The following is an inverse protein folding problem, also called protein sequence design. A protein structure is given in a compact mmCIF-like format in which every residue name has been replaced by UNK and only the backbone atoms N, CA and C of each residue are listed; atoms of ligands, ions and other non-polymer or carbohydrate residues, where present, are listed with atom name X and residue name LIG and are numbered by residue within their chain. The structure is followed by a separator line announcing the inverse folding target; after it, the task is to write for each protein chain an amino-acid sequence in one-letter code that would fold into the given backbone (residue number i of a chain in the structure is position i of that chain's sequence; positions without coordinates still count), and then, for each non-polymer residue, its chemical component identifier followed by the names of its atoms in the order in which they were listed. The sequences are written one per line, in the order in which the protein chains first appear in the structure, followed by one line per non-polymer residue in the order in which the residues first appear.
data_IF_857013558313
#
_entry.id   IF_857013558313
#
_cell.length_a   1.000
_cell.length_b   1.000
_cell.length_c   1.000
_cell.angle_alpha   90.00
_cell.angle_beta   90.00
_cell.angle_gamma   90.00
#
_symmetry.space_group_name_H-M   'P 1'
#
loop_
_entity.id
_entity.type
_entity.pdbx_description
1 polymer ?
#
# COMPACT_ATOMS: atom_id res chain seq x y z
N UNK A 1 -11.09 4.06 2.56
CA UNK A 1 -10.92 2.67 2.44
C UNK A 1 -11.04 3.02 0.72
N UNK A 2 -10.28 2.22 0.37
CA UNK A 2 -10.90 2.14 -1.84
C UNK A 2 -10.79 0.95 -1.88
N UNK A 3 -11.88 0.50 -2.56
CA UNK A 3 -11.71 -0.96 -3.20
C UNK A 3 -12.16 -1.13 -4.74
N UNK A 4 -10.97 -1.75 -5.87
CA UNK A 4 -11.04 -1.90 -6.70
C UNK A 4 -10.97 -3.57 -7.55
N UNK A 5 -11.40 -3.56 -8.89
CA UNK A 5 -11.44 -4.51 -9.15
C UNK A 5 -9.96 -4.87 -10.00
N UNK A 6 -9.21 -6.18 -9.24
CA UNK A 6 -7.65 -6.21 -9.90
C UNK A 6 -7.18 -6.67 -11.32
N UNK A 7 -8.90 -6.71 -11.85
CA UNK A 7 -8.93 -7.60 -13.60
C UNK A 7 -9.23 -6.25 -14.56
N UNK A 8 -9.23 -5.27 -13.61
CA UNK A 8 -9.56 -4.18 -15.00
C UNK A 8 -8.95 -2.35 -14.84
N UNK A 9 -8.92 -2.39 -12.59
CA UNK A 9 -8.63 -1.03 -12.80
C UNK A 9 -10.42 -0.26 -11.87
N UNK A 10 -11.07 -1.00 -12.66
CA UNK A 10 -12.37 -0.29 -11.49
C UNK A 10 -12.42 0.21 -10.63
N UNK A 11 -13.07 1.03 -9.96
CA UNK A 11 -12.77 1.39 -8.42
C UNK A 11 -14.73 1.32 -7.65
N UNK A 12 -14.39 0.03 -7.39
CA UNK A 12 -15.65 -0.43 -6.65
C UNK A 12 -16.15 0.31 -5.54
N UNK A 13 -15.23 0.95 -4.70
CA UNK A 13 -15.65 1.61 -3.72
C UNK A 13 -14.76 2.32 -3.42
N UNK A 14 -14.49 3.55 -3.01
CA UNK A 14 -13.82 5.10 -2.38
C UNK A 14 -14.74 5.73 -1.42
N UNK A 15 -14.61 5.44 -0.27
CA UNK A 15 -15.14 5.49 1.05
C UNK A 15 -13.95 6.90 1.75
N UNK A 16 -14.31 7.85 2.03
CA UNK A 16 -13.92 8.90 2.87
C UNK A 16 -14.93 9.56 4.11
N UNK A 17 -14.05 9.14 5.49
CA UNK A 17 -15.13 9.36 6.78
C UNK A 17 -13.84 10.62 7.23
N UNK A 18 -14.40 11.40 8.16
CA UNK A 18 -16.01 11.71 7.71
C UNK A 18 -16.19 12.10 6.55
N UNK A 19 -18.22 11.94 6.70
CA UNK A 19 -18.39 12.31 5.21
C UNK A 19 -19.50 13.47 5.25
N UNK A 20 -20.13 14.32 4.41
CA UNK A 20 -21.39 14.84 3.95
C UNK A 20 -22.62 14.13 3.62
N UNK A 21 -23.61 15.13 3.58
CA UNK A 21 -25.05 14.86 2.55
C UNK A 21 -24.34 15.30 1.59
N UNK A 22 -24.77 14.53 0.68
CA UNK A 22 -24.64 15.17 -0.96
C UNK A 22 -25.73 15.89 -1.59
N UNK A 23 -27.13 15.38 -1.06
CA UNK A 23 -28.30 15.86 -1.26
C UNK A 23 -28.35 16.98 -1.00
N UNK A 24 -27.78 17.75 0.43
CA UNK A 24 -27.88 18.80 1.14
C UNK A 24 -26.83 19.74 -0.06
N UNK A 25 -25.90 19.40 -0.59
CA UNK A 25 -24.87 20.11 -1.19
C UNK A 25 -25.05 20.07 -2.93
N UNK A 26 -26.19 19.99 -3.39
CA UNK A 26 -26.88 19.64 -4.81
C UNK A 26 -27.84 20.46 -5.22
N UNK A 27 -28.12 21.25 -6.18
CA UNK A 27 -28.48 22.26 -6.58
C UNK A 27 -28.46 23.43 -5.50
N UNK A 28 -29.45 24.16 -5.32
CA UNK A 28 -29.08 25.10 -4.08
C UNK A 28 -28.79 25.30 -2.98
N UNK A 29 -27.69 25.48 -2.87
CA UNK A 29 -26.56 24.87 -1.54
C UNK A 29 -27.25 25.79 -0.35
N UNK A 30 -27.25 24.48 0.44
CA UNK A 30 -27.24 24.78 1.79
C UNK A 30 -26.60 25.74 2.43
N UNK A 31 -26.33 26.86 2.63
CA UNK A 31 -25.35 27.93 2.81
C UNK A 31 -24.49 27.29 4.56
N UNK A 32 -25.62 27.16 5.38
CA UNK A 32 -25.80 26.87 6.92
C UNK A 32 -24.85 25.62 6.93
N UNK A 33 -25.26 24.99 6.28
CA UNK A 33 -24.81 23.44 6.26
C UNK A 33 -23.21 23.43 5.60
N UNK A 34 -23.11 24.03 4.60
CA UNK A 34 -21.88 24.25 4.20
C UNK A 34 -20.80 24.85 5.08
N UNK A 35 -21.37 25.70 5.88
CA UNK A 35 -20.22 26.70 7.02
C UNK A 35 -20.20 25.64 8.46
N UNK A 36 -21.21 24.66 8.71
CA UNK A 36 -20.95 23.92 9.79
C UNK A 36 -20.21 22.91 9.09
N UNK A 37 -19.90 22.35 7.88
CA UNK A 37 -19.19 21.40 7.40
C UNK A 37 -17.81 22.09 7.51
N UNK A 38 -17.38 23.63 7.01
CA UNK A 38 -16.68 23.93 7.53
C UNK A 38 -15.68 24.49 8.60
N UNK A 39 -16.66 24.15 9.41
CA UNK A 39 -15.88 24.64 10.63
C UNK A 39 -16.20 23.50 11.36
N UNK A 40 -16.27 22.44 11.00
CA UNK A 40 -15.92 20.77 11.70
C UNK A 40 -14.51 20.87 11.68
N UNK A 41 -13.84 20.25 12.52
CA UNK A 41 -12.48 19.94 12.81
C UNK A 41 -12.02 18.38 12.26
N UNK A 42 -13.22 17.85 11.95
CA UNK A 42 -12.62 16.26 11.25
C UNK A 42 -12.84 16.37 9.65
N UNK A 43 -12.66 18.14 9.44
CA UNK A 43 -12.84 17.87 7.29
C UNK A 43 -13.85 17.18 6.77
N UNK A 44 -15.03 17.52 7.08
CA UNK A 44 -15.42 16.03 6.58
C UNK A 44 -15.86 16.41 4.98
N UNK A 45 -15.53 17.55 4.56
CA UNK A 45 -14.86 18.09 2.79
C UNK A 45 -13.78 17.59 2.33
N UNK A 46 -12.69 17.59 2.92
CA UNK A 46 -11.69 16.92 2.54
C UNK A 46 -11.68 15.52 2.16
N UNK A 47 -11.06 15.06 1.20
CA UNK A 47 -11.55 13.56 0.52
C UNK A 47 -9.74 13.11 1.09
N UNK A 48 -10.16 12.21 2.19
CA UNK A 48 -8.86 11.11 3.07
C UNK A 48 -8.65 10.28 1.63
N UNK A 49 -9.30 9.87 1.07
CA UNK A 49 -8.98 8.79 0.17
C UNK A 49 -7.67 9.18 -0.82
N UNK A 50 -8.32 10.22 -1.26
CA UNK A 50 -7.17 10.50 -2.36
C UNK A 50 -6.74 11.78 -2.17
N UNK A 51 -6.49 12.66 -1.06
CA UNK A 51 -5.75 13.64 -0.74
C UNK A 51 -5.05 13.63 0.73
N UNK A 52 -5.16 12.87 1.41
CA UNK A 52 -4.61 12.54 2.47
C UNK A 52 -2.94 12.13 2.28
N UNK A 53 -1.98 11.96 2.32
CA UNK A 53 -0.67 11.48 2.30
C UNK A 53 0.23 10.85 3.64
N UNK A 54 0.21 9.94 3.59
CA UNK A 54 1.54 9.32 4.63
C UNK A 54 2.40 8.16 4.06
N UNK A 55 3.76 8.31 4.81
CA UNK A 55 4.69 6.92 4.54
C UNK A 55 3.91 6.05 4.52
N UNK A 56 3.86 4.72 4.06
CA UNK A 56 3.35 3.56 3.51
C UNK A 56 3.55 2.50 5.06
N UNK A 57 4.84 2.95 5.61
CA UNK A 57 4.97 1.83 6.59
C UNK A 57 5.02 0.72 5.96
N UNK A 58 4.88 -0.64 6.70
CA UNK A 58 5.28 -2.01 6.22
C UNK A 58 4.49 -2.21 4.97
N UNK A 59 3.54 -1.63 4.55
CA UNK A 59 3.02 -2.25 3.25
C UNK A 59 3.84 -1.76 2.29
N UNK A 60 4.89 -1.31 2.53
CA UNK A 60 5.83 -1.12 1.35
C UNK A 60 6.55 -2.22 1.10
N UNK A 61 7.03 -2.92 2.44
CA UNK A 61 7.80 -4.26 2.26
C UNK A 61 6.94 -5.46 0.99
N UNK A 62 6.82 -5.27 0.50
CA UNK A 62 5.58 -5.88 -0.07
C UNK A 62 6.54 -5.73 -1.80
N UNK A 63 6.39 -4.07 -1.92
CA UNK A 63 7.07 -3.62 -2.96
C UNK A 63 8.83 -4.18 -3.15
N UNK A 64 9.53 -3.49 -1.50
CA UNK A 64 10.66 -4.41 -1.66
C UNK A 64 10.89 -5.52 -1.36
N UNK A 65 9.86 -6.64 -1.13
CA UNK A 65 10.63 -8.10 -1.42
C UNK A 65 10.20 -8.43 -3.24
N UNK A 66 9.47 -7.57 -4.38
CA UNK A 66 9.46 -7.57 -5.55
C UNK A 66 10.85 -7.31 -6.15
N UNK A 67 11.09 -6.00 -5.55
CA UNK A 67 12.13 -5.66 -6.06
C UNK A 67 13.75 -6.37 -5.90
N UNK A 68 13.53 -6.73 -4.36
CA UNK A 68 14.76 -7.61 -3.84
C UNK A 68 15.07 -9.10 -4.75
N UNK A 69 13.63 -9.58 -4.99
CA UNK A 69 14.10 -11.05 -5.87
C UNK A 69 13.71 -10.74 -7.05
N UNK A 70 13.56 -9.92 -8.07
CA UNK A 70 13.84 -9.75 -8.90
C UNK A 70 15.05 -8.96 -9.48
N UNK A 71 15.60 -8.56 -8.89
CA UNK A 71 17.38 -7.96 -9.03
C UNK A 71 18.09 -8.93 -8.64
N UNK A 72 17.54 -10.17 -7.80
CA UNK A 72 18.65 -10.87 -7.56
C UNK A 72 19.45 -10.52 -6.04
N UNK A 73 18.67 -9.48 -5.36
CA UNK A 73 19.50 -8.97 -4.18
C UNK A 73 19.44 -10.13 -3.18
N UNK A 74 17.89 -11.02 -3.24
CA UNK A 74 17.52 -11.91 -2.26
C UNK A 74 17.33 -13.07 -3.21
N UNK A 75 17.24 -14.02 -3.05
CA UNK A 75 16.02 -15.01 -3.67
C UNK A 75 15.16 -15.54 -2.27
N UNK A 76 14.74 -16.91 -2.40
CA UNK A 76 13.29 -17.08 -1.62
C UNK A 76 14.02 -17.94 -0.40
N UNK A 77 15.03 -18.78 -0.63
CA UNK A 77 15.92 -19.24 1.04
C UNK A 77 16.87 -18.65 1.55
N UNK A 78 16.86 -17.27 0.69
CA UNK A 78 17.51 -16.53 1.67
C UNK A 78 17.68 -15.83 2.88
N UNK A 79 17.75 -16.02 3.99
CA UNK A 79 17.76 -15.66 5.11
C UNK A 79 18.47 -14.99 5.88
N UNK A 80 18.23 -13.84 7.06
CA UNK A 80 18.80 -12.92 7.74
C UNK A 80 18.51 -13.47 9.02
N UNK A 81 19.44 -13.30 9.76
CA UNK A 81 18.93 -13.48 11.55
C UNK A 81 18.48 -12.11 12.34
N UNK A 82 17.21 -11.73 12.40
CA UNK A 82 16.67 -11.12 13.49
C UNK A 82 17.02 -10.77 15.19
N UNK A 83 18.10 -10.19 15.23
CA UNK A 83 18.45 -9.95 16.74
C UNK A 83 17.78 -9.00 17.24
N UNK A 84 16.99 -7.94 16.54
CA UNK A 84 15.82 -6.94 16.94
C UNK A 84 16.60 -5.90 16.93
N UNK A 85 17.72 -5.70 16.36
CA UNK A 85 18.69 -4.09 16.45
C UNK A 85 19.58 -4.69 15.19
N UNK A 86 19.78 -3.86 13.99
CA UNK A 86 20.39 -3.88 12.80
C UNK A 86 21.54 -2.46 12.98
N UNK A 87 22.59 -3.65 12.88
CA UNK A 87 23.93 -2.47 13.63
C UNK A 87 24.83 -2.43 12.45
N UNK A 88 24.83 -2.86 11.46
CA UNK A 88 25.45 -2.18 9.93
C UNK A 88 25.27 -0.09 9.74
N UNK A 89 24.64 -0.01 10.51
CA UNK A 89 24.35 1.78 10.15
C UNK A 89 24.43 2.34 11.46
N UNK A 90 24.61 3.37 11.64
CA UNK A 90 24.63 4.31 12.99
C UNK A 90 23.85 5.73 12.56
N UNK A 91 22.75 6.08 13.34
CA UNK A 91 22.32 5.28 14.57
C UNK A 91 21.78 3.55 14.11
N UNK A 92 21.72 2.96 15.29
CA UNK A 92 21.63 1.67 14.74
C UNK A 92 19.67 1.43 14.72
N UNK A 93 18.95 0.87 13.77
CA UNK A 93 17.45 0.97 14.23
C UNK A 93 17.16 0.01 14.34
N UNK A 94 16.19 -0.28 15.12
CA UNK A 94 15.75 -1.43 15.57
C UNK A 94 14.23 -1.77 15.02
N UNK A 95 13.83 -3.74 15.23
CA UNK A 95 12.87 -4.00 14.75
C UNK A 95 11.81 -3.97 15.80
N UNK A 96 10.33 -3.82 15.49
CA UNK A 96 9.71 -3.66 16.85
C UNK A 96 9.59 -5.04 17.55
N UNK A 97 10.09 -6.14 17.10
CA UNK A 97 10.16 -6.95 18.29
C UNK A 97 11.29 -7.32 18.39
N UNK A 98 11.64 -6.45 20.16
CA UNK A 98 12.86 -6.23 20.67
C UNK A 98 13.65 -7.13 20.66
N UNK A 99 13.25 -8.47 20.80
CA UNK A 99 14.08 -9.26 21.50
C UNK A 99 14.64 -10.06 19.81
N UNK A 100 14.08 -9.65 18.59
CA UNK A 100 14.25 -10.26 17.31
C UNK A 100 13.32 -11.24 16.87
N UNK A 101 13.07 -11.69 15.79
CA UNK A 101 12.25 -13.04 15.09
C UNK A 101 12.91 -14.20 15.01
N UNK A 102 14.15 -14.04 15.27
CA UNK A 102 15.31 -14.91 15.05
C UNK A 102 15.15 -14.74 13.25
N UNK A 103 15.52 -16.16 12.64
CA UNK A 103 16.15 -16.74 11.36
C UNK A 103 14.59 -16.31 10.53
N UNK A 104 14.63 -15.53 9.43
CA UNK A 104 13.65 -15.23 8.80
C UNK A 104 13.86 -15.38 7.39
N UNK A 105 13.03 -15.58 6.15
CA UNK A 105 13.01 -15.47 4.66
C UNK A 105 12.23 -14.47 4.18
N UNK A 106 12.44 -14.41 3.04
CA UNK A 106 11.18 -13.37 2.57
C UNK A 106 9.60 -13.66 2.99
N UNK A 107 9.38 -14.65 2.94
CA UNK A 107 7.91 -15.06 3.10
C UNK A 107 7.49 -14.91 4.35
N UNK A 108 8.54 -15.25 5.82
CA UNK A 108 8.28 -15.20 6.79
C UNK A 108 8.52 -13.83 6.82
N UNK A 109 9.61 -12.83 7.07
CA UNK A 109 9.40 -11.66 7.01
C UNK A 109 8.42 -10.75 6.38
N UNK A 110 7.73 -10.93 5.55
CA UNK A 110 6.46 -10.46 5.09
C UNK A 110 5.29 -10.60 6.50
N UNK A 111 5.38 -11.75 6.51
CA UNK A 111 4.04 -12.67 7.89
C UNK A 111 4.53 -11.75 8.74
N UNK A 112 5.54 -11.78 9.38
CA UNK A 112 6.01 -11.05 10.83
C UNK A 112 6.49 -9.21 11.22
N UNK A 113 6.72 -8.87 9.53
CA UNK A 113 6.57 -7.74 9.41
C UNK A 113 8.04 -7.24 9.77
N UNK A 114 9.14 -8.22 9.74
CA UNK A 114 10.31 -8.30 10.43
C UNK A 114 11.02 -7.00 9.74
N UNK A 115 11.62 -5.66 10.67
CA UNK A 115 11.93 -4.51 10.04
C UNK A 115 13.28 -5.33 9.51
N UNK A 116 14.29 -6.09 10.56
CA UNK A 116 15.66 -6.22 10.22
C UNK A 116 15.97 -6.99 8.68
N UNK A 117 15.13 -8.04 8.09
CA UNK A 117 14.89 -8.50 7.15
C UNK A 117 15.47 -7.81 5.80
N UNK A 118 14.59 -6.74 5.97
CA UNK A 118 14.10 -5.40 5.07
C UNK A 118 15.38 -4.13 5.35
N UNK A 119 15.80 -4.46 6.43
CA UNK A 119 17.09 -3.21 6.59
C UNK A 119 17.90 -3.70 5.47
N UNK A 120 17.88 -5.16 6.06
CA UNK A 120 19.06 -5.84 5.46
C UNK A 120 19.21 -5.71 3.66
N UNK A 121 17.79 -5.67 3.17
CA UNK A 121 17.48 -5.77 1.67
C UNK A 121 17.98 -4.34 1.54
N UNK A 122 17.16 -3.27 1.89
CA UNK A 122 18.01 -2.23 1.65
C UNK A 122 19.29 -1.52 1.79
N UNK A 123 20.18 -2.11 3.08
CA UNK A 123 21.42 -1.80 2.97
C UNK A 123 22.31 -3.14 1.74
N UNK A 124 21.83 -3.90 1.61
CA UNK A 124 22.66 -5.49 0.38
C UNK A 124 22.19 -3.97 -1.00
N UNK A 125 21.22 -3.62 -0.99
CA UNK A 125 20.51 -2.86 -2.38
C UNK A 125 21.63 -1.54 -2.58
N UNK A 126 21.70 -1.34 -1.59
CA UNK A 126 22.47 0.23 -1.43
C UNK A 126 24.16 -0.26 -1.80
N UNK A 127 24.58 -1.73 -1.89
CA UNK A 127 25.94 -2.05 -1.88
C UNK A 127 25.96 -2.49 -2.72
N UNK A 128 25.12 -2.51 -3.92
CA UNK A 128 24.97 -3.65 -4.82
C UNK A 128 25.74 -3.32 -5.93
N UNK A 129 26.87 -2.16 -6.41
CA UNK A 129 27.53 -1.86 -7.16
C UNK A 129 29.13 -1.26 -6.27
N UNK A 130 29.23 -2.26 -5.28
CA UNK A 130 30.42 -2.44 -4.96
C UNK A 130 30.91 -1.35 -3.60
N UNK A 131 30.16 0.13 -3.68
CA UNK A 131 30.33 0.93 -2.43
C UNK A 131 28.38 1.65 -2.30
N UNK A 132 28.48 1.81 -1.03
CA UNK A 132 27.42 2.43 -0.44
C UNK A 132 26.84 3.45 -1.15
N UNK A 133 25.55 3.51 -1.59
CA UNK A 133 25.04 4.21 -2.81
C UNK A 133 23.42 4.12 -2.09
N UNK A 134 23.45 5.20 -1.40
CA UNK A 134 21.49 5.66 -1.14
C UNK A 134 21.16 6.32 -2.14
N UNK A 135 21.43 6.91 -3.10
CA UNK A 135 20.84 7.71 -4.55
C UNK A 135 20.51 6.37 -5.29
N UNK A 136 21.55 5.76 -5.72
CA UNK A 136 21.60 4.67 -6.47
C UNK A 136 20.04 3.55 -5.73
N UNK A 137 20.18 3.19 -4.79
CA UNK A 137 19.38 2.31 -4.23
C UNK A 137 17.64 2.78 -3.83
N UNK A 138 17.38 4.12 -3.56
CA UNK A 138 16.18 4.35 -3.51
C UNK A 138 15.99 5.30 -4.92
N UNK A 139 16.61 4.97 -6.23
CA UNK A 139 16.25 5.85 -7.41
C UNK A 139 15.37 4.21 -7.84
N UNK A 140 15.92 2.83 -7.25
CA UNK A 140 15.98 1.49 -7.60
C UNK A 140 14.82 1.60 -6.80
N UNK A 141 14.31 2.21 -5.51
CA UNK A 141 12.92 1.64 -5.54
C UNK A 141 11.56 2.37 -5.96
N UNK A 142 12.66 3.69 -6.24
CA UNK A 142 11.47 4.46 -6.68
C UNK A 142 10.96 3.73 -7.98
N UNK A 143 11.88 3.25 -8.43
CA UNK A 143 11.49 2.66 -10.55
C UNK A 143 10.22 1.58 -10.01
N UNK A 144 10.63 0.97 -8.94
CA UNK A 144 9.60 -0.49 -8.74
C UNK A 144 8.45 0.54 -8.00
N UNK A 145 8.26 1.19 -7.50
CA UNK A 145 7.12 2.25 -6.89
C UNK A 145 5.96 2.43 -7.56
N UNK A 146 6.99 3.07 -8.91
CA UNK A 146 6.10 3.62 -10.18
C UNK A 146 5.40 2.79 -10.92
N UNK A 147 6.47 1.53 -11.24
CA UNK A 147 5.80 0.19 -12.25
C UNK A 147 4.71 -0.17 -11.17
N UNK A 148 4.69 -0.44 -10.06
CA UNK A 148 3.60 -0.87 -9.15
C UNK A 148 2.00 -0.40 -9.20
N UNK A 149 2.27 1.28 -9.97
CA UNK A 149 1.63 2.02 -9.85
C UNK A 149 1.26 2.84 -8.35
N UNK A 150 2.05 2.61 -7.33
CA UNK A 150 2.20 3.29 -6.14
C UNK A 150 2.97 5.19 -6.24
N UNK A 151 3.59 4.85 -7.05
CA UNK A 151 4.28 6.09 -6.79
C UNK A 151 4.01 6.98 -8.16
N UNK A 152 3.02 6.91 -9.16
CA UNK A 152 2.65 7.51 -9.95
C UNK A 152 0.83 7.82 -9.75
N UNK A 153 0.50 9.02 -10.84
CA UNK A 153 -0.90 9.24 -10.57
C UNK A 153 -1.55 8.18 -11.12
N UNK A 154 -3.09 7.67 -10.12
CA UNK A 154 -3.55 6.83 -10.95
C UNK A 154 -4.37 6.71 -11.86
N UNK A 155 -4.51 7.98 -12.42
CA UNK A 155 -5.26 8.57 -13.31
C UNK A 155 -7.08 8.65 -13.44
N UNK A 156 -7.54 8.23 -12.07
CA UNK A 156 -9.01 8.42 -11.49
C UNK A 156 -9.39 9.96 -12.19
N UNK A 157 -10.79 9.75 -12.31
CA UNK A 157 -11.70 10.76 -12.74
C UNK A 157 -11.55 11.96 -11.61
N UNK A 158 -11.34 12.68 -10.31
CA UNK A 158 -11.51 13.20 -9.30
C UNK A 158 -10.12 13.76 -9.02
N UNK A 159 -10.20 14.73 -8.22
CA UNK A 159 -9.02 15.31 -7.49
C UNK A 159 -8.21 14.23 -6.63
N UNK A 160 -6.79 14.32 -7.28
CA UNK A 160 -5.81 13.39 -6.57
C UNK A 160 -4.79 13.71 -5.98
N UNK A 161 -3.95 13.81 -4.77
CA UNK A 161 -2.64 14.05 -4.67
C UNK A 161 -1.60 13.19 -5.54
N UNK A 162 -0.69 14.39 -6.11
CA UNK A 162 0.59 13.40 -6.99
C UNK A 162 0.95 12.53 -5.07
N UNK A 163 1.72 11.44 -5.44
CA UNK A 163 2.22 11.16 -4.88
C UNK A 163 4.16 10.93 -5.30
N UNK A 164 4.69 10.72 -3.96
CA UNK A 164 6.36 10.79 -3.51
C UNK A 164 7.00 8.95 -3.10
N UNK A 165 7.90 8.77 -4.01
CA UNK A 165 8.97 8.00 -3.57
C UNK A 165 9.79 8.52 -2.92
N UNK A 166 10.39 7.85 -1.42
CA UNK A 166 11.26 8.25 -0.63
C UNK A 166 12.66 8.74 -1.15
N UNK A 167 13.71 9.37 -1.27
CA UNK A 167 14.76 9.52 -1.28
C UNK A 167 16.28 10.06 -0.87
N UNK A 168 15.68 9.29 0.30
CA UNK A 168 16.81 10.19 1.18
C UNK A 168 17.23 9.07 2.08
N UNK A 169 17.10 7.65 2.46
CA UNK A 169 17.74 6.82 3.37
C UNK A 169 17.30 5.41 2.77
N UNK A 170 18.18 4.70 1.99
CA UNK A 170 17.44 3.41 1.43
C UNK A 170 17.19 1.97 2.25
N UNK A 171 17.64 2.00 3.48
CA UNK A 171 17.89 1.02 4.73
C UNK A 171 16.32 1.17 5.42
N UNK A 172 16.10 3.05 5.32
CA UNK A 172 14.67 3.24 6.07
C UNK A 172 13.55 2.94 5.11
N UNK A 173 13.51 3.30 3.96
CA UNK A 173 12.99 3.17 2.75
C UNK A 173 12.38 1.62 2.30
N UNK A 174 13.42 1.02 2.30
CA UNK A 174 13.33 -0.20 2.24
C UNK A 174 11.89 -0.97 3.04
N UNK A 175 11.22 -0.10 4.27
CA UNK A 175 10.34 -0.85 5.37
C UNK A 175 9.62 0.41 5.44
N UNK A 176 8.97 1.23 4.37
CA UNK A 176 8.25 2.13 3.68
C UNK A 176 8.40 3.48 5.12
N UNK A 177 9.54 3.54 5.45
CA UNK A 177 9.14 4.99 6.05
C UNK A 177 10.37 6.02 5.43
N UNK A 178 11.22 7.10 6.11
CA UNK A 178 11.19 8.06 5.06
C UNK A 178 10.70 9.06 4.90
N UNK A 179 10.60 9.62 3.81
CA UNK A 179 9.87 10.71 2.71
C UNK A 179 9.00 10.41 2.21
N UNK A 180 8.42 8.33 1.93
CA UNK A 180 7.45 8.44 1.23
C UNK A 180 5.87 9.19 1.97
N UNK A 181 5.37 9.56 -0.05
CA UNK A 181 4.39 10.30 0.81
C UNK A 181 2.95 9.37 -0.37
N UNK A 182 2.26 8.74 0.15
CA UNK A 182 1.00 7.44 -0.58
C UNK A 182 -0.21 8.33 0.12
N UNK A 183 -1.13 8.38 -0.94
CA UNK A 183 -2.60 8.08 -0.55
C UNK A 183 -3.36 6.66 -0.17
N UNK A 184 -4.41 6.83 0.33
CA UNK A 184 -5.00 5.33 0.48
C UNK A 184 -5.31 5.18 -1.44
N UNK A 185 -5.78 5.64 -1.71
CA UNK A 185 -5.89 5.30 -3.67
C UNK A 185 -4.65 4.98 -4.10
N UNK A 186 -3.73 5.28 -3.69
CA UNK A 186 -2.57 5.09 -4.01
C UNK A 186 -1.99 3.62 -3.81
N UNK A 187 -2.34 3.17 -2.73
CA UNK A 187 -2.29 1.90 -2.04
C UNK A 187 -3.26 0.81 -2.30
N UNK A 188 -4.27 1.48 -2.93
CA UNK A 188 -5.34 0.48 -3.68
C UNK A 188 -4.74 0.20 -5.15
N UNK A 189 -4.13 0.90 -5.57
CA UNK A 189 -3.40 1.21 -7.40
C UNK A 189 -2.72 -0.09 -7.13
N UNK A 190 -1.50 0.47 -5.54
CA UNK A 190 -0.33 -0.69 -6.04
C UNK A 190 -1.27 -2.87 -5.64
N UNK A 191 -1.87 -2.32 -4.35
CA UNK A 191 -2.32 -3.90 -4.43
C UNK A 191 -2.87 -4.42 -5.30
N UNK A 192 -3.71 -3.60 -6.35
CA UNK A 192 -4.69 -4.56 -7.98
C UNK A 192 -3.42 -4.88 -8.50
N UNK A 193 -2.17 -3.87 -8.55
CA UNK A 193 -1.00 -4.64 -9.32
C UNK A 193 -0.47 -5.28 -8.96
N UNK A 194 -0.51 -5.81 -7.43
CA UNK A 194 0.14 -7.06 -7.07
C UNK A 194 -0.73 -7.96 -7.13
N UNK A 195 -2.00 -8.29 -6.74
CA UNK A 195 -3.00 -8.89 -6.66
C UNK A 195 -2.99 -9.80 -8.26
N UNK A 196 -2.90 -8.83 -9.31
CA UNK A 196 -2.82 -9.36 -10.64
C UNK A 196 -1.55 -9.81 -11.13
N UNK A 197 -0.65 -10.06 -10.42
CA UNK A 197 0.75 -10.50 -11.09
C UNK A 197 1.43 -9.49 -11.71
N UNK A 198 1.14 -8.22 -11.47
CA UNK A 198 1.81 -6.95 -12.17
C UNK A 198 1.52 -6.07 -13.36
N UNK A 199 0.14 -6.40 -13.83
CA UNK A 199 -0.24 -5.83 -14.61
C UNK A 199 -1.28 -4.68 -13.99
N UNK A 200 -0.49 -2.65 -13.96
CA UNK A 200 -0.89 -1.80 -13.34
C UNK A 200 -1.96 -1.26 -14.51
N UNK A 201 -3.01 -0.78 -13.83
CA UNK A 201 -4.14 -0.10 -14.05
C UNK A 201 -4.46 1.51 -13.89
N UNK A 202 -4.59 2.00 -14.88
CA UNK A 202 -4.92 3.48 -14.54
C UNK A 202 -6.67 3.09 -13.58
N UNK A 203 -6.68 3.71 -12.68
CA UNK A 203 -7.92 3.48 -11.72
C UNK A 203 -8.98 4.15 -12.59
N UNK A 204 -10.35 4.12 -12.78
CA UNK A 204 -11.46 4.93 -13.23
C UNK A 204 -12.80 4.12 -12.22
N UNK A 205 -14.05 4.98 -12.38
CA UNK A 205 -14.90 5.43 -11.17
C UNK A 205 -16.11 5.25 -12.65
N UNK A 206 -15.60 5.71 -13.77
CA UNK A 206 -16.76 5.12 -14.89
C UNK A 206 -16.65 4.00 -15.29
N UNK A 207 -17.72 3.16 -15.35
CA UNK A 207 -17.87 2.31 -15.71
C UNK A 207 -18.41 2.13 -17.53
N UNK A 208 -19.26 2.99 -17.20
CA UNK A 208 -19.65 3.10 -18.99
C UNK A 208 -20.54 4.71 -19.01
N UNK A 209 -20.57 4.97 -20.22
CA UNK A 209 -21.61 6.30 -20.55
C UNK A 209 -23.12 5.56 -21.06
N UNK A 210 -24.04 5.86 -21.41
CA UNK A 210 -24.89 5.66 -21.59
C UNK A 210 -25.84 6.85 -22.66
N UNK A 211 -26.67 6.80 -23.52
CA UNK A 211 -27.60 7.87 -23.54
C UNK A 211 -29.05 7.55 -22.73
N UNK A 212 -29.87 8.75 -22.99
CA UNK A 212 -31.08 8.40 -22.02
C UNK A 212 -31.82 7.20 -22.60
N UNK A 213 -31.71 6.08 -23.63
CA UNK A 213 -32.44 4.94 -24.21
C UNK A 213 -31.79 3.83 -23.42
N UNK A 214 -30.76 4.01 -23.00
CA UNK A 214 -29.70 3.18 -22.40
C UNK A 214 -28.80 2.77 -23.27
N UNK A 215 -28.53 3.28 -24.75
CA UNK A 215 -27.76 2.96 -25.51
C UNK A 215 -26.13 3.36 -25.12
N UNK A 216 -25.29 2.10 -25.53
CA UNK A 216 -23.52 2.34 -25.08
C UNK A 216 -22.90 3.28 -26.10
N UNK A 217 -22.96 4.34 -25.29
CA UNK A 217 -22.25 5.99 -26.11
C UNK A 217 -20.15 5.58 -25.84
N UNK A 218 -20.15 5.22 -24.68
CA UNK A 218 -18.51 4.79 -24.46
C UNK A 218 -18.59 3.68 -23.76
N UNK A 219 -18.35 2.83 -23.69
CA UNK A 219 -17.50 1.92 -22.66
C UNK A 219 -16.10 1.82 -22.14
N UNK A 220 -16.09 1.99 -21.13
CA UNK A 220 -14.50 2.29 -19.98
C UNK A 220 -13.72 0.98 -20.03
N UNK A 221 -13.24 0.38 -21.13
CA UNK A 221 -12.21 -0.48 -21.01
C UNK A 221 -11.32 -0.07 -20.15
N UNK A 222 -10.66 -2.06 -19.51
CA UNK A 222 -8.86 -1.50 -18.31
C UNK A 222 -8.18 -0.57 -19.18
N UNK A 223 -7.91 0.22 -18.79
CA UNK A 223 -6.78 1.28 -19.32
C UNK A 223 -5.21 1.06 -18.27
N UNK A 224 -4.37 0.22 -19.23
CA UNK A 224 -3.34 -0.47 -19.00
C UNK A 224 -2.36 0.59 -18.75
N UNK A 225 -1.64 1.22 -17.53
CA UNK A 225 -0.69 1.79 -17.93
C UNK A 225 0.79 1.27 -17.61
N UNK A 226 1.00 -0.12 -17.08
CA UNK A 226 2.12 -0.83 -17.26
C UNK A 226 1.82 -2.01 -16.93
N UNK A 227 2.96 -3.28 -17.37
CA UNK A 227 2.89 -4.34 -17.17
C UNK A 227 4.32 -4.85 -16.40
N UNK A 228 4.53 -5.21 -15.56
CA UNK A 228 6.06 -5.98 -15.08
C UNK A 228 6.17 -7.38 -15.43
N UNK A 229 7.49 -7.47 -16.31
CA UNK A 229 7.68 -8.56 -16.51
C UNK A 229 8.22 -9.20 -15.62
N UNK A 230 7.96 -10.04 -14.69
CA UNK A 230 8.43 -10.00 -13.53
C UNK A 230 8.38 -12.18 -13.54
N UNK A 231 8.86 -12.91 -13.09
CA UNK A 231 8.87 -14.31 -13.03
C UNK A 231 7.53 -14.75 -12.12
N UNK A 232 6.37 -15.62 -12.85
CA UNK A 232 5.62 -16.45 -12.03
C UNK A 232 5.62 -16.45 -10.50
N UNK A 233 7.22 -17.38 -10.00
CA UNK A 233 7.60 -17.72 -9.16
C UNK A 233 8.15 -16.69 -7.73
N UNK A 234 8.22 -15.00 -8.33
CA UNK A 234 8.32 -14.55 -7.77
C UNK A 234 6.91 -13.68 -6.79
N UNK A 235 6.53 -13.44 -7.95
CA UNK A 235 4.82 -13.19 -7.36
C UNK A 235 4.32 -14.12 -6.39
N UNK A 236 4.06 -15.92 -6.83
CA UNK A 236 3.83 -16.72 -5.33
C UNK A 236 4.67 -16.50 -4.64
N UNK A 237 5.99 -16.22 -4.64
CA UNK A 237 6.75 -15.73 -3.35
C UNK A 237 6.22 -15.17 -2.31
N UNK A 238 6.19 -14.07 -2.75
CA UNK A 238 5.11 -12.60 -2.29
C UNK A 238 3.97 -12.56 -1.91
N UNK A 239 2.78 -13.54 -2.94
CA UNK A 239 1.15 -13.75 -2.18
C UNK A 239 1.87 -14.58 -1.18
N UNK A 240 2.65 -15.80 -0.88
CA UNK A 240 2.30 -16.87 -0.44
C UNK A 240 2.47 -15.83 1.18
N UNK A 241 3.74 -15.32 1.43
CA UNK A 241 3.70 -14.30 2.50
C UNK A 241 3.22 -13.53 2.98
N UNK A 242 1.98 -13.06 1.94
CA UNK A 242 0.99 -11.85 2.11
C UNK A 242 -0.03 -13.28 2.70
N UNK A 243 -0.14 -14.02 2.15
CA UNK A 243 -1.68 -14.89 2.88
C UNK A 243 -1.23 -15.32 4.07
N UNK A 244 0.36 -15.66 4.57
CA UNK A 244 0.24 -16.15 5.43
C UNK A 244 -0.13 -14.87 6.62
N UNK A 245 0.40 -13.76 6.54
CA UNK A 245 -0.09 -12.58 7.59
C UNK A 245 -2.01 -12.57 7.79
N UNK A 246 -2.36 -13.17 6.87
CA UNK A 246 -4.16 -13.52 7.76
C UNK A 246 -4.43 -14.45 8.47
N UNK A 247 -2.93 -14.94 9.29
CA UNK A 247 -3.43 -15.80 10.33
C UNK A 247 -2.72 -15.19 11.78
N UNK A 248 -2.10 -13.78 11.79
CA UNK A 248 -1.64 -12.87 12.18
C UNK A 248 -2.49 -12.51 13.08
N UNK A 249 -3.75 -11.69 12.62
CA UNK A 249 -4.50 -10.87 12.72
C UNK A 249 -5.80 -11.80 13.00
N UNK A 250 -6.71 -12.03 14.47
CA UNK A 250 -7.60 -12.51 14.96
C UNK A 250 -8.86 -11.80 14.35
N UNK A 251 -8.76 -10.56 13.65
CA UNK A 251 -9.70 -10.35 12.96
C UNK A 251 -9.92 -11.09 11.58
N UNK A 252 -8.87 -11.14 10.75
CA UNK A 252 -8.61 -11.39 9.37
C UNK A 252 -8.51 -12.94 9.28
N UNK A 253 -8.16 -13.94 10.70
CA UNK A 253 -8.52 -15.11 10.50
C UNK A 253 -9.95 -15.60 10.78
N UNK A 254 -10.77 -14.83 10.81
CA UNK A 254 -12.00 -15.75 11.35
C UNK A 254 -12.98 -15.51 10.11
N UNK A 255 -12.43 -14.67 9.32
CA UNK A 255 -13.23 -14.32 7.50
C UNK A 255 -12.74 -15.78 7.38
N UNK A 256 -14.25 -16.16 6.52
CA UNK A 256 -14.37 -17.81 5.88
C UNK A 256 -14.10 -17.36 4.39
N UNK A 257 -12.81 -16.98 4.18
CA UNK A 257 -12.34 -16.62 2.85
C UNK A 257 -10.62 -17.03 2.70
N UNK A 258 -10.36 -17.38 1.78
CA UNK A 258 -8.78 -17.34 1.69
C UNK A 258 -8.18 -16.23 0.84
N UNK A 259 -7.59 -15.43 1.48
CA UNK A 259 -6.91 -14.08 0.63
C UNK A 259 -5.96 -13.65 1.27
N UNK A 260 -4.94 -12.19 0.89
CA UNK A 260 -3.64 -12.02 1.31
C UNK A 260 -3.90 -10.85 1.73
N UNK A 261 -3.00 -10.39 2.22
CA UNK A 261 -3.07 -9.07 3.70
C UNK A 261 -1.56 -8.63 3.69
N UNK A 262 -1.31 -7.06 3.76
CA UNK A 262 -0.14 -6.61 4.87
C UNK A 262 -0.62 -5.38 5.60
N UNK A 263 -0.44 -5.13 6.51
CA UNK A 263 -0.36 -4.58 7.60
C UNK A 263 0.51 -3.58 7.56
N UNK A 264 0.51 -1.66 7.77
CA UNK A 264 1.48 -1.26 7.66
C UNK A 264 0.86 0.09 9.12
N UNK A 265 2.16 0.24 9.44
CA UNK A 265 2.00 1.16 11.02
C UNK A 265 2.96 2.21 10.37
N UNK A 266 2.40 3.65 10.40
CA UNK A 266 3.32 4.57 10.00
C UNK A 266 3.30 5.90 10.76
N UNK A 267 4.94 6.00 11.59
CA UNK A 267 4.61 7.04 12.67
C UNK A 267 5.13 8.25 11.74
N UNK A 268 4.30 9.50 12.40
CA UNK A 268 4.33 10.54 11.84
C UNK A 268 5.18 11.29 12.71
N UNK A 269 4.54 11.84 14.16
CA UNK A 269 5.14 12.42 14.67
C UNK A 269 5.40 11.26 15.89
N UNK A 270 6.35 12.03 16.72
CA UNK A 270 6.52 11.18 18.11
C UNK A 270 5.06 11.90 19.14
N UNK A 271 4.57 13.00 19.20
CA UNK A 271 3.14 13.49 20.06
C UNK A 271 1.74 12.62 19.54
N UNK A 272 1.69 12.04 18.74
CA UNK A 272 0.35 11.67 18.51
C UNK A 272 0.87 9.81 18.05
N UNK A 273 -0.33 9.34 17.78
CA UNK A 273 -0.59 7.72 17.37
C UNK A 273 -0.58 7.47 16.01
N UNK A 274 0.74 6.22 15.67
CA UNK A 274 0.60 5.81 14.76
C UNK A 274 -0.39 5.84 13.81
N UNK A 275 -0.17 5.96 12.39
CA UNK A 275 -1.70 5.44 11.23
C UNK A 275 -1.31 4.39 10.93
N UNK A 276 -2.24 3.80 11.00
CA UNK A 276 -3.06 2.10 10.93
C UNK A 276 -3.25 1.71 9.45
N UNK A 277 -3.10 0.84 8.36
CA UNK A 277 -3.16 0.94 7.07
C UNK A 277 -2.64 -0.80 7.16
N UNK A 278 -3.61 -1.04 5.84
CA UNK A 278 -3.43 -2.31 5.40
C UNK A 278 -4.17 -2.63 4.15
N UNK A 279 -3.26 -3.37 3.10
CA UNK A 279 -3.59 -3.70 2.09
C UNK A 279 -4.10 -5.34 1.79
N UNK A 280 -4.29 -5.66 1.60
CA UNK A 280 -5.45 -7.01 0.62
C UNK A 280 -5.61 -7.20 -0.16
N UNK A 281 -6.38 -8.81 -0.77
CA UNK A 281 -7.03 -8.95 -2.04
C UNK A 281 -7.22 -10.15 -1.89
N UNK A 282 -8.67 -10.42 -2.53
CA UNK A 282 -9.45 -11.48 -2.36
C UNK A 282 -10.39 -12.18 -3.29
N UNK A 283 -10.48 -13.10 -3.99
CA UNK A 283 -9.53 -14.60 -3.03
C UNK A 283 -8.39 -14.26 -3.72
N UNK A 284 -7.79 -15.54 -2.87
CA UNK A 284 -5.80 -15.85 -2.63
C UNK A 284 -5.92 -16.13 -4.59
N UNK A 285 -6.40 -16.85 -4.80
CA UNK A 285 -5.97 -18.10 -6.31
C UNK A 285 -6.66 -17.18 -7.29
N UNK A 286 -7.83 -16.48 -7.33
CA UNK A 286 -8.08 -15.78 -8.12
C UNK A 286 -8.93 -14.50 -7.95
N UNK A 287 -8.10 -13.50 -7.63
CA UNK A 287 -8.51 -12.13 -7.30
C UNK A 287 -9.50 -11.49 -7.92
N UNK A 288 -10.79 -10.94 -6.86
CA UNK A 288 -11.61 -10.61 -7.83
C UNK A 288 -11.60 -8.70 -7.01
N UNK A 289 -11.23 -8.95 -6.19
CA UNK A 289 -11.13 -7.50 -5.62
C UNK A 289 -10.01 -7.26 -4.79
N UNK A 290 -9.61 -6.11 -4.75
CA UNK A 290 -8.03 -5.47 -3.78
C UNK A 290 -8.37 -4.36 -2.95
N UNK A 291 -8.15 -3.97 -1.85
CA UNK A 291 -8.43 -3.53 -1.01
C UNK A 291 -7.37 -2.59 -0.15
N UNK A 292 -7.21 -1.50 0.30
CA UNK A 292 -6.25 -0.35 0.58
C UNK A 292 -7.27 0.31 1.96
N UNK A 293 -6.79 0.00 3.29
CA UNK A 293 -7.75 0.50 4.35
C UNK A 293 -6.71 1.46 4.78
N UNK A 294 -6.75 3.00 5.13
CA UNK A 294 -5.74 4.01 5.90
C UNK A 294 -7.12 4.77 7.06
N UNK A 295 -6.51 4.67 8.15
CA UNK A 295 -6.75 4.89 9.67
C UNK A 295 -5.92 6.07 10.16
N UNK A 296 -6.22 7.64 9.60
CA UNK A 296 -5.22 8.48 10.67
C UNK A 296 -5.41 8.16 11.92
N UNK A 297 -4.34 8.41 12.64
CA UNK A 297 -3.80 8.24 13.71
C UNK A 297 -4.94 6.96 14.87
N UNK A 298 -4.24 5.91 14.13
CA UNK A 298 -5.03 4.63 14.30
C UNK A 298 -4.72 3.17 15.11
N UNK A 299 -3.39 3.66 15.95
CA UNK A 299 -2.75 3.20 16.45
C UNK A 299 -1.27 2.12 15.85
N UNK A 300 -2.09 1.37 15.33
CA UNK A 300 -1.45 -0.41 14.36
C UNK A 300 -2.52 -0.64 13.51
N UNK A 301 -1.62 -1.79 12.43
CA UNK A 301 -2.35 -2.44 11.61
C UNK A 301 -3.61 -3.03 11.87
N UNK A 302 -3.50 -3.42 13.51
CA UNK A 302 -4.74 -4.16 13.94
C UNK A 302 -6.30 -3.89 13.78
N UNK A 303 -5.80 -2.46 14.02
CA UNK A 303 -7.23 -1.47 13.33
C UNK A 303 -7.68 -1.40 12.39
N UNK A 304 -6.86 -1.54 11.23
CA UNK A 304 -7.11 -1.68 10.01
C UNK A 304 -7.53 -2.80 9.58
N UNK A 305 -7.18 -4.31 10.32
CA UNK A 305 -7.60 -5.40 9.93
C UNK A 305 -8.81 -5.43 10.60
N UNK A 306 -9.52 -5.27 11.40
CA UNK A 306 -10.92 -4.69 11.94
C UNK A 306 -11.48 -4.98 10.77
N UNK A 307 -11.19 -3.68 10.35
CA UNK A 307 -12.02 -3.05 9.27
C UNK A 307 -12.06 -3.67 8.15
N UNK A 308 -10.66 -3.89 7.64
CA UNK A 308 -10.76 -5.28 6.23
C UNK A 308 -11.12 -6.42 6.39
N UNK A 309 -11.58 -6.74 7.04
CA UNK A 309 -12.60 -8.28 8.02
C UNK A 309 -14.00 -8.11 7.36
N UNK A 310 -14.81 -6.87 7.29
CA UNK A 310 -15.56 -6.53 7.49
C UNK A 310 -16.47 -6.42 6.09
#
# INVERSE_FOLDING_TARGET
CVITDPNNGNVLALVSYPSYDNNRMSGTMDADYYKQLNNDKSNPLYNWATQAQNAPGSTYKVCTSIMALDMGIINPSTSFYCSGTFDKITPSPRCWVRSGHGTETVTTAIRDSCNLFFYNVGYNLALSNGLFDNTYATSVMQKYAEDLGLATMSGIEIAEKAPSASNIDAVYSAIGQGNHAYSTLNLARYVTTVANSGTCYNLTLIDKITDNNGNLIRDNSADVANVMNISQSIWDTVHYGMNLVVNTYSALSKVNLNFAAKSGTAQENKKEPDHAMMISYAPYDNPQIAMAVSIPHGYSGSQASELTAK
#
